data_IF_807957260941
#
_entry.id   IF_807957260941
#
_cell.length_a   1.000
_cell.length_b   1.000
_cell.length_c   1.000
_cell.angle_alpha   90.00
_cell.angle_beta   90.00
_cell.angle_gamma   90.00
#
_symmetry.space_group_name_H-M   'P 1'
#
loop_
_entity.id
_entity.type
_entity.pdbx_description
1 polymer ?
#
# COMPACT_ATOMS: atom_id res chain seq x y z
N UNK A 1 -5.85 -10.50 -13.22
CA UNK A 1 -4.23 -10.91 -13.48
C UNK A 1 -2.96 -9.95 -13.83
N UNK A 2 -2.22 -10.30 -12.76
CA UNK A 2 -1.32 -9.38 -12.10
C UNK A 2 -0.20 -9.52 -13.17
N UNK A 3 -0.39 -7.47 -13.70
CA UNK A 3 0.65 -7.54 -14.59
C UNK A 3 2.36 -6.80 -13.66
N UNK A 4 2.48 -7.68 -13.11
CA UNK A 4 4.50 -7.74 -13.27
C UNK A 4 5.04 -8.69 -13.40
N UNK A 5 6.13 -7.98 -14.03
CA UNK A 5 6.89 -9.03 -14.52
C UNK A 5 7.80 -9.75 -13.43
N UNK A 6 8.08 -10.57 -13.12
CA UNK A 6 9.36 -11.79 -12.67
C UNK A 6 10.12 -10.90 -12.18
N UNK A 7 11.12 -10.28 -12.57
CA UNK A 7 12.16 -9.48 -12.53
C UNK A 7 11.58 -8.49 -11.19
N UNK A 8 10.78 -7.92 -11.64
CA UNK A 8 10.06 -7.35 -10.26
C UNK A 8 9.84 -7.33 -9.26
N UNK A 9 9.21 -8.25 -9.16
CA UNK A 9 8.92 -9.70 -8.21
C UNK A 9 10.15 -9.98 -7.12
N UNK A 10 11.11 -10.27 -8.08
CA UNK A 10 12.16 -11.20 -7.15
C UNK A 10 12.44 -9.50 -6.79
N UNK A 11 12.62 -8.56 -7.30
CA UNK A 11 13.63 -7.52 -6.40
C UNK A 11 12.40 -6.77 -5.16
N UNK A 12 11.09 -6.76 -5.45
CA UNK A 12 10.45 -6.77 -4.05
C UNK A 12 10.32 -7.65 -3.23
N UNK A 13 10.72 -8.43 -3.23
CA UNK A 13 10.74 -9.65 -2.53
C UNK A 13 11.85 -9.81 -1.58
N UNK A 14 13.26 -9.49 -2.40
CA UNK A 14 14.30 -8.77 -1.94
C UNK A 14 14.63 -7.73 -0.78
N UNK A 15 14.01 -7.32 -1.30
CA UNK A 15 13.31 -5.91 -0.29
C UNK A 15 12.53 -5.40 0.74
N UNK A 16 12.11 -7.00 0.87
CA UNK A 16 11.01 -6.69 1.87
C UNK A 16 10.13 -6.22 1.41
N UNK A 17 9.74 -6.03 0.34
CA UNK A 17 8.57 -4.90 0.20
C UNK A 17 7.25 -5.46 -0.19
N UNK A 18 7.51 -7.06 -0.08
CA UNK A 18 6.47 -7.64 -0.88
C UNK A 18 6.87 -8.87 0.04
N UNK A 19 5.12 -9.50 0.86
CA UNK A 19 5.49 -10.88 1.54
C UNK A 19 5.76 -11.73 0.43
N UNK A 20 6.88 -12.29 0.83
CA UNK A 20 7.42 -13.77 -0.15
C UNK A 20 8.53 -15.11 1.05
N UNK A 21 7.98 -15.96 1.23
CA UNK A 21 8.32 -16.91 1.74
C UNK A 21 9.54 -17.55 0.89
N UNK A 22 10.58 -17.58 1.32
CA UNK A 22 11.66 -18.45 0.35
C UNK A 22 11.73 -20.00 0.80
N UNK A 23 11.10 -20.79 -0.12
CA UNK A 23 11.17 -22.25 0.00
C UNK A 23 11.37 -22.85 -0.82
N UNK A 24 12.87 -23.42 -0.71
CA UNK A 24 14.09 -23.66 -1.20
C UNK A 24 14.65 -22.64 -2.53
N UNK A 25 14.13 -23.37 -3.90
CA UNK A 25 14.83 -22.21 -4.63
C UNK A 25 13.59 -21.54 -5.22
N UNK A 26 12.21 -21.72 -4.80
CA UNK A 26 11.38 -20.76 -4.91
C UNK A 26 10.59 -19.82 -4.07
N UNK A 27 10.21 -18.62 -4.29
CA UNK A 27 9.31 -17.78 -3.79
C UNK A 27 8.17 -18.31 -3.91
N UNK A 28 7.49 -18.64 -1.91
CA UNK A 28 5.97 -18.70 -2.10
C UNK A 28 5.80 -17.27 -1.42
N UNK A 29 4.25 -16.72 -2.14
CA UNK A 29 3.74 -15.52 -1.53
C UNK A 29 2.53 -16.27 -1.19
N UNK A 30 1.95 -15.71 0.27
CA UNK A 30 0.74 -16.10 0.79
C UNK A 30 -0.15 -15.29 0.00
N UNK A 31 -1.17 -15.99 -0.66
CA UNK A 31 -2.39 -15.35 -1.09
C UNK A 31 -2.79 -14.01 -0.34
N UNK A 32 -3.36 -14.12 1.27
CA UNK A 32 -4.09 -13.16 2.22
C UNK A 32 -2.84 -11.55 2.05
N UNK A 33 -1.49 -12.40 2.16
CA UNK A 33 -0.71 -10.83 2.34
C UNK A 33 -0.49 -10.56 1.22
N UNK A 34 -0.43 -11.38 -0.16
CA UNK A 34 -0.65 -10.57 -1.55
C UNK A 34 -2.03 -9.43 -1.41
N UNK A 35 -3.21 -10.04 -1.16
CA UNK A 35 -4.15 -9.34 -1.45
C UNK A 35 -3.61 -8.13 -0.63
N UNK A 36 -3.55 -7.75 0.87
CA UNK A 36 -2.93 -6.86 1.85
C UNK A 36 -2.24 -6.24 0.60
N UNK A 37 -1.16 -6.23 0.14
CA UNK A 37 -0.23 -6.18 -0.01
C UNK A 37 -0.22 -5.07 -1.33
N UNK A 38 -1.28 -5.58 -2.79
CA UNK A 38 -1.76 -5.25 -3.66
C UNK A 38 -2.76 -3.83 -3.23
N UNK A 39 -3.49 -4.21 -2.53
CA UNK A 39 -4.90 -3.31 -1.25
C UNK A 39 -4.18 -1.64 -1.06
N UNK A 40 -2.75 -1.76 -0.16
CA UNK A 40 -1.94 -1.00 -0.22
C UNK A 40 -1.68 -0.34 -1.19
N UNK A 41 -0.95 -0.77 -2.59
CA UNK A 41 -0.69 0.02 -3.22
C UNK A 41 -1.56 0.57 -4.41
N UNK A 42 -2.58 0.15 -4.00
CA UNK A 42 -3.90 0.27 -5.30
C UNK A 42 -4.47 1.41 -4.32
N UNK A 43 -4.65 1.43 -3.09
CA UNK A 43 -5.43 2.36 -2.57
C UNK A 43 -4.37 3.97 -1.67
N UNK A 44 -3.12 3.68 -2.18
CA UNK A 44 -1.87 4.51 -2.65
C UNK A 44 -2.44 5.77 -3.39
N UNK A 45 -3.05 5.21 -4.34
CA UNK A 45 -3.94 6.27 -5.25
C UNK A 45 -5.14 6.63 -5.35
N UNK A 46 -6.18 6.16 -3.91
CA UNK A 46 -7.12 6.26 -4.14
C UNK A 46 -7.52 7.08 -2.65
N UNK A 47 -6.49 7.90 -2.58
CA UNK A 47 -6.55 8.98 -1.04
C UNK A 47 -6.99 9.94 -1.76
N UNK A 48 -8.47 10.03 -1.07
CA UNK A 48 -9.29 10.99 -1.72
C UNK A 48 -8.55 12.95 -1.00
N UNK A 49 -8.74 13.41 -1.95
CA UNK A 49 -8.43 14.83 -1.91
C UNK A 49 -9.78 15.69 -0.85
N UNK A 50 -10.14 14.65 -0.25
CA UNK A 50 -11.19 15.50 0.16
C UNK A 50 -11.56 14.88 1.62
N UNK A 51 -9.94 15.57 2.10
CA UNK A 51 -10.43 15.98 3.82
C UNK A 51 -9.79 16.80 4.16
N UNK A 52 -10.89 17.67 3.64
CA UNK A 52 -11.41 19.03 4.64
C UNK A 52 -12.15 18.94 5.36
N UNK A 53 -10.69 18.85 6.39
CA UNK A 53 -11.45 18.92 7.78
C UNK A 53 -12.07 20.46 8.48
N UNK A 54 -12.78 20.82 7.96
CA UNK A 54 -13.82 21.82 8.42
C UNK A 54 -13.74 22.17 9.47
N UNK A 55 -12.65 21.51 10.70
CA UNK A 55 -12.85 22.57 12.41
C UNK A 55 -13.13 24.24 11.98
N UNK A 56 -14.40 24.39 12.29
CA UNK A 56 -14.99 25.58 12.51
C UNK A 56 -14.05 26.49 14.19
N UNK A 57 -13.33 26.81 13.81
CA UNK A 57 -12.79 27.35 15.15
C UNK A 57 -13.23 28.95 15.12
N UNK A 58 -14.05 28.65 16.13
CA UNK A 58 -14.52 30.06 16.83
C UNK A 58 -13.88 31.48 15.94
N UNK A 59 -14.64 32.24 15.84
CA UNK A 59 -13.69 33.91 15.84
C UNK A 59 -13.99 34.31 17.52
N UNK A 60 -13.12 34.81 17.77
CA UNK A 60 -13.12 35.98 18.59
C UNK A 60 -13.55 37.21 18.35
N UNK A 61 -14.75 37.99 18.98
CA UNK A 61 -15.27 39.06 19.00
C UNK A 61 -14.40 39.83 19.91
N UNK A 62 -13.62 41.06 19.44
CA UNK A 62 -13.05 42.05 20.03
C UNK A 62 -14.14 43.03 20.25
N UNK A 63 -14.08 43.39 21.62
CA UNK A 63 -14.34 44.67 22.59
C UNK A 63 -15.73 45.03 21.87
#
# INVERSE_FOLDING_TARGET
>A
MLQVSKRTLHRLIRRNEMPGLKVGAQWRIPENGFLKWVEERTAGSLVDPNRGSNQQRHRPIPN
#
